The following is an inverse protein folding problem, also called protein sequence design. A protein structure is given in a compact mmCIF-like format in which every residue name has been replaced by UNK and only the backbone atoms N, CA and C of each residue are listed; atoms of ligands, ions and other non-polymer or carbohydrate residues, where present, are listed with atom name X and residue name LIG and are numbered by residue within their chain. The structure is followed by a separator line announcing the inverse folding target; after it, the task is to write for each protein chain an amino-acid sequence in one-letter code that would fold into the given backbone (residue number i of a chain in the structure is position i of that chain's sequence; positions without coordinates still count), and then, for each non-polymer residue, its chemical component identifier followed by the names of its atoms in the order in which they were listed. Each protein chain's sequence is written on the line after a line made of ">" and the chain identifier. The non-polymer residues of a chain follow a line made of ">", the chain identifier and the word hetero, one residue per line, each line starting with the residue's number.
data_IF_859344712162
#
_entry.id   IF_859344712162
#
_cell.length_a   1.000
_cell.length_b   1.000
_cell.length_c   1.000
_cell.angle_alpha   90.00
_cell.angle_beta   90.00
_cell.angle_gamma   90.00
#
_symmetry.space_group_name_H-M   'P 1'
#
loop_
_entity.id
_entity.type
_entity.pdbx_description
1 polymer ?
#
# COMPACT_ATOMS: atom_id res chain seq x y z
N UNK A 1 6.00 5.72 17.25
CA UNK A 1 4.83 6.80 16.95
C UNK A 1 5.50 8.78 17.45
N UNK A 2 6.12 8.05 18.78
CA UNK A 2 6.15 9.26 19.46
C UNK A 2 7.48 10.21 19.27
N UNK A 3 8.47 9.41 17.77
CA UNK A 3 9.42 10.08 16.93
C UNK A 3 9.53 9.76 16.03
N UNK A 4 9.93 10.33 15.10
CA UNK A 4 10.39 10.41 13.55
C UNK A 4 11.06 11.32 12.94
N UNK A 5 11.90 10.48 12.25
CA UNK A 5 13.19 11.12 11.50
C UNK A 5 12.65 11.81 10.34
N UNK A 6 13.01 13.25 9.52
CA UNK A 6 12.71 13.74 8.41
C UNK A 6 12.78 12.18 7.09
N UNK A 7 14.41 11.32 7.42
CA UNK A 7 13.93 10.69 6.23
C UNK A 7 12.59 9.76 6.32
N UNK A 8 12.15 9.20 7.70
CA UNK A 8 11.62 8.30 8.21
C UNK A 8 10.28 9.08 7.71
N UNK A 9 9.94 10.40 7.89
CA UNK A 9 8.59 10.82 7.43
C UNK A 9 8.27 10.86 5.54
N UNK A 10 9.45 11.26 5.11
CA UNK A 10 9.61 11.15 3.93
C UNK A 10 8.99 10.09 3.39
N UNK A 11 9.40 8.79 3.56
CA UNK A 11 9.40 7.44 3.26
C UNK A 11 8.05 6.97 3.81
N UNK A 12 7.82 7.65 4.57
CA UNK A 12 5.84 7.31 4.83
C UNK A 12 4.91 8.33 4.17
N UNK A 13 5.51 9.13 3.92
CA UNK A 13 4.87 10.13 2.30
C UNK A 13 4.72 8.99 1.13
N UNK A 14 5.95 9.06 0.57
CA UNK A 14 5.89 7.95 -0.46
C UNK A 14 5.29 6.56 -0.48
N UNK A 15 5.54 6.01 0.70
CA UNK A 15 4.27 5.14 0.97
C UNK A 15 3.16 5.24 0.41
N UNK A 16 2.69 6.32 1.12
CA UNK A 16 0.93 6.82 0.68
C UNK A 16 0.49 7.04 -0.62
N UNK A 17 1.79 7.95 -1.53
CA UNK A 17 1.57 8.34 -2.78
C UNK A 17 1.72 7.23 -3.49
N UNK A 18 2.35 5.89 -3.40
CA UNK A 18 2.72 4.92 -4.13
C UNK A 18 1.24 4.10 -3.83
N UNK A 19 0.44 4.11 -2.74
CA UNK A 19 -0.63 3.40 -2.86
C UNK A 19 -1.70 4.01 -3.90
N UNK A 20 -1.27 5.62 -3.86
CA UNK A 20 -2.59 6.37 -4.47
C UNK A 20 -2.12 6.02 -6.01
N UNK A 21 -1.43 6.09 -6.01
CA UNK A 21 -1.10 6.17 -7.66
C UNK A 21 -1.39 4.62 -7.96
N UNK A 22 -1.03 3.62 -7.19
CA UNK A 22 -1.23 2.04 -7.77
C UNK A 22 -2.79 1.73 -7.66
N UNK A 23 -3.35 2.03 -6.48
CA UNK A 23 -4.61 1.73 -6.55
C UNK A 23 -5.66 2.67 -7.86
N UNK A 24 -5.32 3.83 -8.19
CA UNK A 24 -5.64 4.63 -8.94
C UNK A 24 -6.04 3.82 -10.25
N UNK A 25 -4.73 3.23 -10.47
CA UNK A 25 -4.51 2.34 -12.05
C UNK A 25 -5.37 0.74 -12.24
N UNK A 26 -5.55 0.79 -10.96
CA UNK A 26 -6.85 -0.44 -10.57
C UNK A 26 -7.69 -0.18 -10.63
N UNK A 27 -7.99 1.50 -10.11
CA UNK A 27 -9.46 1.38 -10.42
C UNK A 27 -9.98 1.84 -11.55
N UNK A 28 -8.84 2.34 -12.38
CA UNK A 28 -9.15 2.77 -14.23
C UNK A 28 -9.34 1.45 -14.86
N UNK A 29 -8.85 0.34 -14.56
CA UNK A 29 -9.21 -1.35 -14.25
C UNK A 29 -10.53 -1.63 -14.71
N UNK A 30 -11.56 -1.05 -13.92
CA UNK A 30 -12.71 -1.27 -13.40
C UNK A 30 -13.01 -1.99 -12.13
N UNK A 31 -11.93 -1.89 -11.51
CA UNK A 31 -11.62 -2.88 -10.18
C UNK A 31 -12.97 -1.89 -9.04
N UNK A 32 -13.82 -2.25 -8.51
CA UNK A 32 -14.71 -1.62 -7.30
C UNK A 32 -13.71 -0.89 -5.95
N UNK A 33 -13.89 0.18 -5.48
CA UNK A 33 -13.69 0.89 -4.41
C UNK A 33 -13.36 0.03 -3.25
N UNK A 34 -14.50 -0.28 -2.93
CA UNK A 34 -14.87 -1.72 -2.04
C UNK A 34 -13.94 -2.53 -1.58
N UNK A 35 -13.75 -3.13 -3.22
CA UNK A 35 -12.72 -4.30 -3.21
C UNK A 35 -11.31 -3.76 -2.81
N UNK A 36 -10.73 -2.79 -3.04
CA UNK A 36 -9.28 -2.16 -2.93
C UNK A 36 -9.24 -1.80 -1.63
N UNK A 37 -10.76 -0.85 -1.24
CA UNK A 37 -10.43 -0.87 0.48
C UNK A 37 -10.40 -1.96 1.46
N UNK A 38 -10.89 -2.92 1.26
CA UNK A 38 -11.09 -4.41 1.98
C UNK A 38 -9.31 -5.01 1.99
N UNK A 39 -8.64 -4.56 1.42
CA UNK A 39 -7.41 -5.07 1.38
C UNK A 39 -6.52 -4.77 2.82
N UNK A 40 -5.76 -5.59 3.49
CA UNK A 40 -5.10 -5.49 4.64
C UNK A 40 -4.04 -4.90 4.33
N UNK A 41 -3.39 -4.24 3.02
CA UNK A 41 -2.26 -3.45 3.01
C UNK A 41 -2.24 -1.86 3.66
N UNK A 42 -3.51 -1.73 3.59
CA UNK A 42 -3.98 -0.13 4.00
C UNK A 42 -4.04 0.00 5.60
N UNK A 43 -4.42 -1.40 6.25
CA UNK A 43 -3.94 -0.84 8.01
C UNK A 43 -2.58 -1.32 7.95
N UNK A 44 -1.80 -1.70 6.95
CA UNK A 44 -0.24 -1.79 7.56
C UNK A 44 0.24 -0.74 7.07
N UNK A 45 -0.12 -0.01 5.91
CA UNK A 45 0.45 1.96 5.57
C UNK A 45 -0.06 2.59 7.28
N UNK A 46 -1.17 2.15 7.65
CA UNK A 46 -1.35 3.60 8.96
C UNK A 46 -0.54 2.60 10.23
N UNK A 47 -0.04 1.40 10.31
CA UNK A 47 0.21 1.33 11.36
C UNK A 47 2.15 1.39 10.93
N UNK A 48 2.48 1.28 9.65
CA UNK A 48 3.80 1.85 9.24
C UNK A 48 4.80 2.90 10.04
N UNK A 49 3.97 4.02 10.66
CA UNK A 49 4.24 5.17 11.55
C UNK A 49 5.05 4.51 12.93
N UNK A 50 4.78 3.24 13.71
CA UNK A 50 5.05 2.70 14.69
C UNK A 50 6.04 1.59 14.53
N UNK A 51 6.53 1.97 13.27
CA UNK A 51 7.77 0.64 12.69
C UNK A 51 8.89 1.24 13.60
N UNK A 52 10.00 0.71 14.23
CA UNK A 52 11.16 1.13 14.41
C UNK A 52 11.89 1.73 13.54
N UNK A 53 13.12 2.71 13.59
CA UNK A 53 13.73 3.39 11.98
C UNK A 53 14.88 1.56 11.28
N UNK A 54 15.13 1.24 12.48
CA UNK A 54 15.86 0.25 11.60
C UNK A 54 15.28 -1.00 10.57
N UNK A 55 14.14 -1.11 11.53
CA UNK A 55 13.23 -2.09 10.39
C UNK A 55 12.48 -1.27 9.46
N UNK A 56 12.40 -0.19 9.30
CA UNK A 56 11.19 0.97 8.63
C UNK A 56 11.48 0.71 7.10
N UNK A 57 13.00 0.38 6.86
CA UNK A 57 13.02 0.14 5.04
C UNK A 57 12.40 -0.84 4.78
N UNK A 58 12.98 -2.01 5.69
CA UNK A 58 12.41 -3.52 5.29
C UNK A 58 11.09 -3.60 5.45
N UNK A 59 10.59 -3.09 6.48
CA UNK A 59 8.87 -3.07 6.71
C UNK A 59 8.20 -2.42 5.41
N UNK A 60 8.65 -1.61 4.49
CA UNK A 60 7.99 -0.26 3.84
C UNK A 60 7.93 -1.45 2.36
N UNK A 61 9.34 -2.24 2.25
CA UNK A 61 9.54 -3.07 1.30
C UNK A 61 8.74 -4.10 1.07
N UNK A 62 8.15 -4.53 2.40
CA UNK A 62 7.36 -6.12 2.68
C UNK A 62 5.95 -5.30 2.09
N UNK A 63 5.41 -4.30 2.62
CA UNK A 63 4.43 -3.82 2.16
C UNK A 63 3.80 -3.26 1.03
N UNK A 64 5.27 -2.87 0.05
CA UNK A 64 4.76 -2.65 -1.11
C UNK A 64 4.18 -3.72 -2.00
N UNK A 65 5.39 -4.90 -1.66
CA UNK A 65 5.37 -6.32 -2.07
C UNK A 65 3.90 -6.62 -1.76
N UNK A 66 3.44 -6.97 -1.08
CA UNK A 66 1.98 -7.21 -0.71
C UNK A 66 0.96 -6.59 -1.49
N UNK A 67 1.18 -5.00 -1.32
CA UNK A 67 0.34 -4.06 -2.02
C UNK A 67 0.34 -4.67 -3.48
N UNK A 68 1.42 -5.20 -3.75
CA UNK A 68 1.66 -5.07 -5.10
C UNK A 68 1.02 -6.65 -5.85
N UNK A 69 1.33 -7.31 -5.05
CA UNK A 69 1.01 -9.40 -5.28
C UNK A 69 -1.01 -9.05 -5.09
N UNK A 70 -1.67 -8.06 -3.84
CA UNK A 70 -3.12 -8.13 -3.48
C UNK A 70 -4.12 -7.37 -5.36
N UNK A 71 -3.51 -5.91 -4.85
CA UNK A 71 -3.71 -5.11 -6.38
C UNK A 71 -3.52 -6.03 -7.96
N UNK A 72 -2.51 -6.92 -8.16
CA UNK A 72 -2.64 -7.69 -9.25
C UNK A 72 -3.63 -8.75 -8.89
N UNK A 73 -3.87 -9.27 -7.86
CA UNK A 73 -4.84 -10.18 -7.89
C UNK A 73 -6.05 -9.78 -8.43
N UNK A 74 -7.06 -8.08 -8.04
CA UNK A 74 -7.81 -7.92 -7.92
C UNK A 74 -8.20 -7.75 -9.51
N UNK A 75 -6.72 -6.78 -10.36
CA UNK A 75 -6.72 -6.75 -11.71
C UNK A 75 -7.36 -8.01 -12.49
N UNK A 76 -6.79 -9.25 -11.99
CA UNK A 76 -7.11 -10.79 -12.68
C UNK A 76 -8.53 -11.27 -12.20
N UNK A 77 -8.82 -11.05 -11.26
CA UNK A 77 -10.61 -11.32 -11.16
C UNK A 77 -11.45 -10.43 -11.91
N UNK A 78 -11.39 -9.11 -11.86
CA UNK A 78 -11.95 -8.36 -13.11
C UNK A 78 -11.95 -8.28 -14.51
N UNK A 79 -10.93 -9.40 -14.86
CA UNK A 79 -10.68 -9.42 -16.11
C UNK A 79 -11.21 -10.93 -16.56
N UNK A 80 -11.68 -11.81 -15.39
CA UNK A 80 -11.83 -13.26 -15.60
C UNK A 80 -13.38 -13.24 -15.46
N UNK A 81 -14.43 -11.86 -15.29
CA UNK A 81 -15.60 -11.42 -15.43
C UNK A 81 -16.29 -10.49 -16.35
N UNK A 82 -15.25 -10.50 -17.20
CA UNK A 82 -15.64 -9.82 -18.52
C UNK A 82 -15.46 -10.88 -19.69
#
# INVERSE_FOLDING_TARGET
>A
DAYSTLKKQTRLLNLILQYHVKAGKVLKKGASMDAIAALPFLEEIGRAKMIGEKQFEEAVAGILQRMDAQLREIVERVKGEL
#
